data_IF_949776150566
#
_entry.id   IF_949776150566
#
_cell.length_a   1.000
_cell.length_b   1.000
_cell.length_c   1.000
_cell.angle_alpha   90.00
_cell.angle_beta   90.00
_cell.angle_gamma   90.00
#
_symmetry.space_group_name_H-M   'P 1'
#
loop_
_entity.id
_entity.type
_entity.pdbx_description
1 polymer ?
#
# COMPACT_ATOMS: atom_id res chain seq x y z
N UNK A 1 -24.84 -9.48 23.65
CA UNK A 1 -23.09 -9.01 24.53
C UNK A 1 -22.51 -10.06 23.14
N UNK A 2 -22.01 -9.37 22.11
CA UNK A 2 -20.94 -9.57 21.51
C UNK A 2 -19.37 -10.13 22.42
N UNK A 3 -19.07 -11.07 22.33
CA UNK A 3 -17.76 -11.96 23.22
C UNK A 3 -17.13 -10.84 23.26
N UNK A 4 -16.53 -10.16 23.72
CA UNK A 4 -15.08 -9.35 23.67
C UNK A 4 -14.25 -9.96 24.02
N UNK A 5 -13.92 -11.70 23.56
CA UNK A 5 -12.32 -11.99 23.57
C UNK A 5 -11.63 -11.13 22.68
N UNK A 6 -10.37 -10.31 22.36
CA UNK A 6 -9.85 -9.41 21.84
C UNK A 6 -9.72 -9.74 20.65
N UNK A 7 -9.80 -8.64 19.68
CA UNK A 7 -9.76 -8.85 18.39
C UNK A 7 -8.01 -9.73 18.14
N UNK A 8 -7.85 -10.51 16.86
CA UNK A 8 -6.51 -11.10 16.75
C UNK A 8 -6.20 -11.33 15.38
N UNK A 9 -4.99 -11.02 14.95
CA UNK A 9 -4.87 -10.82 13.10
C UNK A 9 -4.34 -11.77 13.07
N UNK A 10 -5.57 -12.49 12.00
CA UNK A 10 -5.85 -13.50 11.27
C UNK A 10 -5.82 -13.09 10.10
N UNK A 11 -5.30 -14.33 9.73
CA UNK A 11 -5.11 -14.18 7.63
C UNK A 11 -5.83 -15.95 7.55
N UNK A 12 -6.77 -16.02 7.00
CA UNK A 12 -7.48 -17.20 6.42
C UNK A 12 -7.10 -17.99 4.85
N UNK A 13 -6.74 -19.08 5.05
CA UNK A 13 -6.81 -19.77 3.89
C UNK A 13 -8.08 -19.24 2.43
N UNK A 14 -8.17 -18.85 1.35
CA UNK A 14 -8.60 -18.89 0.74
C UNK A 14 -8.65 -19.33 -1.14
N UNK A 15 -9.71 -19.75 -1.30
CA UNK A 15 -9.98 -19.69 -2.93
C UNK A 15 -9.77 -19.45 -3.75
N UNK A 16 -8.49 -18.72 -4.20
CA UNK A 16 -7.90 -17.54 -5.21
C UNK A 16 -8.55 -17.36 -6.40
N UNK A 17 -9.20 -16.28 -6.95
CA UNK A 17 -9.72 -16.12 -8.49
C UNK A 17 -8.36 -15.78 -9.00
N UNK A 18 -7.71 -16.68 -9.83
CA UNK A 18 -6.56 -16.12 -11.06
C UNK A 18 -6.86 -16.10 -12.77
N UNK A 19 -6.13 -15.90 -12.91
CA UNK A 19 -5.97 -16.16 -14.99
C UNK A 19 -5.08 -17.51 -15.21
N UNK A 20 -5.96 -17.80 -16.15
CA UNK A 20 -5.85 -19.38 -16.74
C UNK A 20 -4.60 -19.13 -18.16
N UNK A 21 -3.04 -19.83 -17.75
CA UNK A 21 -2.13 -19.46 -18.74
C UNK A 21 -2.76 -20.25 -19.99
N UNK A 22 -2.50 -19.31 -20.91
CA UNK A 22 -2.81 -19.72 -22.33
C UNK A 22 -4.28 -19.22 -22.84
N UNK A 23 -4.58 -18.65 -21.56
CA UNK A 23 -6.23 -17.55 -21.89
C UNK A 23 -5.53 -16.51 -22.15
N UNK A 24 -4.40 -15.77 -21.80
CA UNK A 24 -3.93 -14.32 -21.86
C UNK A 24 -2.91 -14.41 -22.62
N UNK A 25 -2.33 -13.35 -22.78
CA UNK A 25 -0.66 -13.05 -23.81
C UNK A 25 0.31 -14.10 -22.64
N UNK A 26 0.02 -13.25 -21.47
CA UNK A 26 1.43 -13.68 -20.28
C UNK A 26 0.38 -13.48 -19.43
N UNK A 27 0.73 -13.89 -17.98
CA UNK A 27 0.14 -13.57 -16.54
C UNK A 27 0.68 -12.36 -16.05
N UNK A 28 1.50 -12.07 -16.55
CA UNK A 28 2.05 -10.30 -16.20
C UNK A 28 1.77 -9.48 -17.56
N UNK A 29 1.44 -9.80 -18.38
CA UNK A 29 0.58 -8.49 -19.30
C UNK A 29 -0.54 -8.19 -18.90
N UNK A 30 -1.26 -9.25 -18.05
CA UNK A 30 -2.61 -8.67 -17.26
C UNK A 30 -2.72 -8.56 -16.29
N UNK A 31 -1.87 -7.75 -15.54
CA UNK A 31 -1.29 -7.54 -14.40
C UNK A 31 -1.55 -5.91 -14.76
N UNK A 32 -1.74 -5.44 -13.17
CA UNK A 32 -1.33 -3.74 -13.06
C UNK A 32 -1.01 -3.44 -11.62
N UNK A 33 -0.05 -2.35 -11.67
CA UNK A 33 0.08 -1.34 -10.14
C UNK A 33 -1.46 -1.15 -9.52
N UNK A 34 -0.81 -1.22 -8.39
CA UNK A 34 -2.48 -0.58 -7.23
C UNK A 34 -2.99 0.71 -8.19
N UNK A 35 -3.95 1.16 -8.40
CA UNK A 35 -4.84 1.84 -8.91
C UNK A 35 -4.68 3.57 -8.75
N UNK A 36 -3.66 3.79 -7.66
CA UNK A 36 -3.18 5.18 -7.05
C UNK A 36 -1.71 5.52 -7.68
N UNK A 37 -0.99 4.46 -8.46
CA UNK A 37 0.09 4.72 -9.05
C UNK A 37 0.22 4.94 -10.14
N UNK A 38 -0.86 4.96 -10.85
CA UNK A 38 -1.43 4.81 -12.12
C UNK A 38 -1.67 6.53 -13.21
N UNK A 39 -0.49 6.80 -13.47
CA UNK A 39 -0.44 7.87 -14.81
C UNK A 39 -0.77 7.54 -16.36
N UNK A 40 -1.23 8.58 -16.23
CA UNK A 40 -2.40 8.38 -17.75
C UNK A 40 -1.66 7.66 -19.13
N UNK A 41 -0.30 7.99 -18.79
CA UNK A 41 0.63 7.04 -20.36
C UNK A 41 0.75 5.65 -20.02
N UNK A 42 0.91 4.87 -18.52
CA UNK A 42 1.15 3.93 -18.12
C UNK A 42 0.06 3.32 -18.22
N UNK A 43 -1.66 3.92 -18.05
CA UNK A 43 -2.43 3.10 -18.10
C UNK A 43 -3.14 2.98 -19.84
N UNK A 44 -2.94 3.66 -20.69
CA UNK A 44 -2.92 3.47 -22.30
C UNK A 44 -1.99 2.13 -22.59
N UNK A 45 -0.72 2.15 -22.05
CA UNK A 45 0.27 0.75 -22.19
C UNK A 45 -0.72 -0.35 -21.83
N UNK A 46 -1.00 -0.19 -20.68
CA UNK A 46 -1.63 -1.35 -19.84
C UNK A 46 -3.20 -2.20 -20.88
N UNK A 47 -3.76 -0.78 -21.44
CA UNK A 47 -5.32 -0.99 -22.25
C UNK A 47 -4.67 -1.74 -23.03
N UNK A 48 -3.66 -1.28 -23.65
CA UNK A 48 -2.79 -1.76 -25.26
C UNK A 48 -2.68 -2.85 -25.43
N UNK A 49 -1.80 -3.10 -23.98
CA UNK A 49 -1.07 -4.62 -23.83
C UNK A 49 -1.69 -5.92 -23.84
N UNK A 50 -2.81 -6.05 -23.38
CA UNK A 50 -4.15 -7.34 -23.33
C UNK A 50 -5.62 -6.62 -23.20
N UNK A 51 -6.69 -7.81 -23.89
CA UNK A 51 -8.23 -7.08 -23.25
C UNK A 51 -8.69 -7.68 -21.92
N UNK A 52 -7.88 -8.36 -21.41
CA UNK A 52 -8.02 -9.13 -20.21
C UNK A 52 -7.05 -8.13 -19.03
N UNK A 53 -5.88 -7.09 -19.43
CA UNK A 53 -5.69 -6.27 -18.17
C UNK A 53 -6.35 -5.91 -17.11
N UNK A 54 -6.07 -5.78 -15.76
CA UNK A 54 -6.69 -5.80 -14.73
C UNK A 54 -7.14 -3.93 -14.46
N UNK A 55 -5.96 -3.06 -15.24
CA UNK A 55 -6.40 -1.76 -15.31
C UNK A 55 -8.10 -1.35 -15.85
N UNK A 56 -8.06 -2.27 -16.63
CA UNK A 56 -9.64 -2.40 -16.96
C UNK A 56 -10.43 -2.54 -16.43
N UNK A 57 -10.22 -3.41 -15.01
CA UNK A 57 -11.14 -3.19 -13.68
C UNK A 57 -11.50 -2.07 -12.62
N UNK A 58 -9.94 -2.05 -12.31
CA UNK A 58 -9.69 -1.12 -11.21
C UNK A 58 -9.64 0.35 -11.43
N UNK A 59 -9.64 0.78 -12.46
CA UNK A 59 -10.11 2.27 -13.08
C UNK A 59 -11.30 2.75 -13.90
N UNK A 60 -12.00 2.89 -13.34
CA UNK A 60 -13.46 3.21 -14.05
C UNK A 60 -13.20 4.97 -14.38
N UNK A 61 -12.51 4.99 -15.56
CA UNK A 61 -12.03 6.48 -16.00
C UNK A 61 -12.94 7.48 -16.17
N UNK A 62 -14.42 7.12 -16.47
CA UNK A 62 -15.31 8.21 -16.90
C UNK A 62 -16.24 8.53 -15.50
N UNK A 63 -15.59 9.68 -15.19
CA UNK A 63 -16.62 10.16 -14.04
C UNK A 63 -18.00 11.07 -15.07
N UNK A 64 -17.99 10.91 -16.51
CA UNK A 64 -19.50 11.50 -16.92
C UNK A 64 -20.61 10.71 -17.14
N UNK A 65 -19.73 9.11 -17.40
CA UNK A 65 -20.68 7.86 -16.87
C UNK A 65 -21.92 7.99 -15.30
N UNK A 66 -21.41 8.90 -14.26
CA UNK A 66 -22.22 8.97 -12.85
C UNK A 66 -21.76 7.83 -12.61
N UNK A 67 -22.77 7.18 -11.58
CA UNK A 67 -23.08 6.04 -11.50
C UNK A 67 -23.16 4.57 -12.26
N UNK A 68 -22.98 4.67 -13.08
CA UNK A 68 -22.94 3.57 -14.50
C UNK A 68 -21.25 3.49 -14.67
N UNK A 69 -20.13 4.26 -14.44
CA UNK A 69 -18.89 3.95 -14.55
C UNK A 69 -18.33 2.40 -14.28
N UNK A 70 -19.21 1.72 -13.21
CA UNK A 70 -18.80 0.32 -12.43
C UNK A 70 -19.79 -0.86 -13.70
N UNK A 71 -20.51 -0.38 -14.20
CA UNK A 71 -21.10 -1.27 -14.87
C UNK A 71 -19.79 -2.20 -16.07
N UNK A 72 -19.11 -1.65 -16.30
CA UNK A 72 -18.11 -1.65 -17.45
C UNK A 72 -17.37 -3.22 -16.79
N UNK A 73 -16.81 -2.54 -15.73
CA UNK A 73 -15.82 -3.64 -14.51
C UNK A 73 -16.31 -4.57 -14.60
N UNK A 74 -17.74 -4.41 -13.74
CA UNK A 74 -18.32 -5.90 -13.92
C UNK A 74 -19.01 -6.87 -15.00
N UNK A 75 -19.23 -6.31 -16.28
CA UNK A 75 -19.51 -7.22 -16.89
C UNK A 75 -18.81 -7.81 -17.71
N UNK A 76 -17.01 -6.97 -17.96
CA UNK A 76 -16.09 -7.47 -18.37
C UNK A 76 -15.72 -8.36 -16.96
N UNK A 77 -15.49 -8.62 -15.48
CA UNK A 77 -15.19 -9.57 -15.38
C UNK A 77 -15.76 -10.93 -15.13
N UNK A 78 -17.85 -10.60 -15.51
CA UNK A 78 -18.33 -11.48 -15.40
C UNK A 78 -18.01 -12.54 -16.56
N UNK A 79 -18.09 -11.53 -17.87
CA UNK A 79 -17.53 -12.18 -19.49
C UNK A 79 -15.96 -12.79 -18.96
N UNK A 80 -15.44 -12.60 -18.27
CA UNK A 80 -13.74 -13.14 -17.82
C UNK A 80 -13.62 -14.70 -17.41
N UNK A 81 -15.58 -14.69 -16.26
CA UNK A 81 -15.47 -15.75 -15.64
C UNK A 81 -16.07 -16.89 -16.77
N UNK A 82 -17.02 -15.94 -17.39
CA UNK A 82 -17.91 -16.89 -18.25
C UNK A 82 -16.82 -17.98 -19.38
N UNK A 83 -15.68 -17.03 -20.03
CA UNK A 83 -14.95 -17.58 -21.09
C UNK A 83 -13.62 -18.10 -20.14
N UNK A 84 -13.95 -18.87 -19.12
CA UNK A 84 -12.63 -19.70 -18.42
C UNK A 84 -11.18 -18.49 -18.43
N UNK A 85 -11.05 -17.61 -18.55
CA UNK A 85 -10.05 -16.79 -18.58
C UNK A 85 -9.36 -16.48 -17.11
N UNK A 86 -10.42 -16.37 -16.57
CA UNK A 86 -10.06 -16.15 -14.77
C UNK A 86 -10.72 -17.59 -13.94
N UNK A 87 -10.58 -18.74 -13.34
CA UNK A 87 -10.81 -19.31 -12.57
C UNK A 87 -10.63 -19.21 -11.32
N UNK A 88 -11.42 -20.04 -10.48
CA UNK A 88 -11.08 -20.19 -9.04
C UNK A 88 -10.49 -21.32 -8.46
N UNK A 89 -9.20 -21.86 -7.74
CA UNK A 89 -8.77 -22.65 -7.00
C UNK A 89 -9.43 -23.47 -6.63
N UNK A 90 -9.69 -24.95 -6.54
CA UNK A 90 -10.06 -25.98 -6.14
C UNK A 90 -10.21 -26.17 -4.26
N UNK A 91 -9.31 -25.74 -4.25
CA UNK A 91 -8.98 -26.08 -2.86
C UNK A 91 -8.26 -24.74 -1.95
N UNK A 92 -9.07 -23.67 -0.51
CA UNK A 92 -8.14 -22.98 0.00
C UNK A 92 -6.78 -22.88 0.30
N UNK A 93 -5.82 -22.22 -0.03
CA UNK A 93 -4.57 -21.96 0.69
C UNK A 93 -4.69 -20.45 1.04
N UNK A 94 -2.86 -20.23 1.73
CA UNK A 94 -2.10 -19.48 1.75
C UNK A 94 -1.53 -19.48 0.54
N UNK A 95 -0.99 -18.13 0.25
CA UNK A 95 -0.26 -18.16 -1.09
C UNK A 95 1.01 -17.15 -0.53
N UNK A 96 2.36 -17.91 -0.53
CA UNK A 96 3.24 -16.98 -0.40
C UNK A 96 3.35 -16.08 -1.87
N UNK A 97 3.68 -14.74 -1.68
CA UNK A 97 3.68 -13.85 -2.68
C UNK A 97 5.15 -13.15 -2.52
N UNK A 98 6.40 -13.65 -3.51
CA UNK A 98 7.10 -12.70 -3.84
C UNK A 98 7.50 -12.00 -5.22
N UNK A 99 7.82 -10.52 -5.30
CA UNK A 99 7.56 -9.54 -6.31
C UNK A 99 9.57 -8.80 -6.16
N UNK A 100 10.16 -8.96 -7.41
CA UNK A 100 11.45 -8.62 -7.42
C UNK A 100 11.74 -8.14 -8.62
N UNK A 101 12.18 -6.37 -8.17
CA UNK A 101 12.26 -5.03 -9.11
C UNK A 101 13.83 -4.35 -8.91
N UNK A 102 14.74 -5.20 -9.78
CA UNK A 102 15.55 -4.60 -9.47
C UNK A 102 16.32 -5.07 -8.19
N UNK A 103 17.16 -4.53 -7.37
CA UNK A 103 17.17 -4.61 -5.63
C UNK A 103 16.28 -4.83 -4.79
N UNK A 104 14.64 -4.27 -5.09
CA UNK A 104 13.67 -4.34 -4.34
C UNK A 104 13.64 -5.42 -4.33
N UNK A 105 12.88 -6.12 -3.21
CA UNK A 105 11.91 -7.46 -2.67
C UNK A 105 10.58 -7.39 -1.98
N UNK A 106 9.58 -7.64 -2.35
CA UNK A 106 8.34 -7.53 -1.77
C UNK A 106 7.84 -9.26 -1.24
N UNK A 107 7.53 -9.72 -0.19
CA UNK A 107 7.43 -10.93 -0.06
C UNK A 107 6.70 -11.06 1.42
N UNK A 108 5.97 -11.94 1.30
CA UNK A 108 4.65 -12.14 2.12
C UNK A 108 3.71 -13.25 1.63
N UNK A 109 2.87 -13.28 2.99
CA UNK A 109 1.75 -13.93 3.32
C UNK A 109 0.12 -13.52 2.35
N UNK A 110 -0.49 -14.30 1.13
CA UNK A 110 -1.79 -13.15 0.42
C UNK A 110 -2.90 -14.47 1.26
N UNK A 111 -3.58 -13.60 1.78
CA UNK A 111 -5.08 -14.53 2.57
C UNK A 111 -6.04 -13.67 2.36
N UNK A 112 -6.92 -14.57 3.02
CA UNK A 112 -8.56 -13.44 3.72
C UNK A 112 -8.28 -13.12 4.73
N UNK A 113 -7.96 -11.82 5.08
CA UNK A 113 -8.27 -10.95 6.70
C UNK A 113 -8.99 -10.89 7.21
N UNK A 114 -9.38 -11.65 8.63
CA UNK A 114 -10.50 -10.88 9.50
C UNK A 114 -10.58 -9.71 9.57
N UNK A 115 -11.24 -8.61 9.44
CA UNK A 115 -11.63 -7.42 9.67
C UNK A 115 -11.42 -7.16 10.88
N UNK A 116 -10.97 -5.84 11.00
CA UNK A 116 -11.40 -5.27 12.52
C UNK A 116 -11.17 -4.01 12.73
N UNK A 117 -12.96 -3.95 13.48
CA UNK A 117 -13.39 -2.78 12.89
C UNK A 117 -12.89 -1.60 14.17
N UNK A 118 -12.65 -2.40 15.30
CA UNK A 118 -12.18 -1.95 16.56
C UNK A 118 -10.60 -0.88 16.07
N UNK A 119 -9.94 -1.44 14.98
CA UNK A 119 -9.02 -0.86 14.76
C UNK A 119 -7.59 -1.26 15.83
N UNK A 120 -7.33 -2.27 16.42
CA UNK A 120 -6.87 -2.69 17.78
C UNK A 120 -5.80 -3.71 17.42
N UNK A 121 -5.91 -4.13 15.95
CA UNK A 121 -5.20 -5.26 15.68
C UNK A 121 -4.35 -4.61 14.04
N UNK A 122 -5.58 -4.58 13.36
CA UNK A 122 -5.12 -3.85 11.89
C UNK A 122 -4.79 -2.04 11.89
N UNK A 123 -3.57 -1.69 12.51
CA UNK A 123 -3.54 -0.37 13.23
C UNK A 123 -3.39 0.56 11.04
N UNK A 124 -4.21 1.50 11.44
CA UNK A 124 -3.75 2.68 10.10
C UNK A 124 -2.78 3.15 10.73
N UNK A 125 -2.22 3.86 9.42
CA UNK A 125 -1.27 5.23 9.84
C UNK A 125 -1.25 6.56 9.48
N UNK A 126 -2.36 6.41 8.29
CA UNK A 126 -2.65 7.21 7.18
C UNK A 126 -4.09 7.51 7.41
N UNK A 127 -4.78 9.03 7.41
CA UNK A 127 -6.29 9.48 7.30
C UNK A 127 -7.07 9.09 5.74
N UNK A 128 -7.76 8.31 5.85
CA UNK A 128 -8.70 7.79 4.40
C UNK A 128 -9.35 9.53 3.67
N UNK A 129 -9.47 9.50 2.82
CA UNK A 129 -10.67 10.23 1.75
C UNK A 129 -12.10 9.81 1.87
N UNK A 130 -12.82 10.52 2.07
CA UNK A 130 -14.13 10.03 2.20
C UNK A 130 -14.82 9.57 0.78
N UNK A 131 -14.18 10.33 -0.32
CA UNK A 131 -14.79 9.98 -2.21
C UNK A 131 -14.15 9.05 -2.54
N UNK A 132 -12.43 8.82 -2.02
CA UNK A 132 -11.77 7.31 -2.35
C UNK A 132 -12.43 6.26 -1.85
N UNK A 133 -12.71 6.09 -0.40
CA UNK A 133 -13.31 4.80 -0.09
C UNK A 133 -14.51 4.52 -0.50
N UNK A 134 -15.62 5.80 -0.66
CA UNK A 134 -16.58 5.99 -1.83
C UNK A 134 -16.12 5.18 -3.11
N UNK A 135 -15.35 5.06 -3.54
CA UNK A 135 -14.78 5.39 -5.51
C UNK A 135 -14.73 3.70 -4.76
N UNK A 136 -14.12 3.02 -3.63
CA UNK A 136 -13.44 1.95 -3.73
C UNK A 136 -14.61 0.51 -3.58
N UNK A 137 -15.37 1.37 -2.31
CA UNK A 137 -16.78 0.33 -2.02
C UNK A 137 -17.62 0.20 -3.12
N UNK A 138 -18.31 1.21 -4.49
CA UNK A 138 -19.01 1.21 -5.07
C UNK A 138 -18.12 -0.04 -6.55
N UNK A 139 -16.79 0.35 -6.75
CA UNK A 139 -15.82 -0.69 -7.15
C UNK A 139 -16.27 -2.18 -6.74
N UNK A 140 -15.96 -2.37 -5.75
CA UNK A 140 -15.83 -3.66 -4.94
C UNK A 140 -17.31 -3.91 -4.78
N UNK A 141 -18.41 -3.50 -4.80
CA UNK A 141 -20.07 -3.78 -4.34
C UNK A 141 -20.64 -4.36 -6.22
N UNK A 142 -19.78 -2.95 -6.94
CA UNK A 142 -20.39 -3.58 -8.40
C UNK A 142 -19.80 -5.13 -9.04
N UNK A 143 -18.73 -5.13 -8.76
CA UNK A 143 -17.45 -6.51 -9.43
C UNK A 143 -17.78 -7.88 -8.17
N UNK A 144 -18.39 -6.93 -7.29
CA UNK A 144 -18.36 -8.58 -6.38
C UNK A 144 -17.20 -9.20 -5.87
N UNK A 145 -16.00 -8.48 -5.93
CA UNK A 145 -14.86 -8.75 -5.70
C UNK A 145 -13.79 -8.02 -4.83
N UNK A 146 -12.99 -8.23 -3.99
CA UNK A 146 -11.78 -7.78 -3.95
C UNK A 146 -10.61 -7.77 -4.92
N UNK A 147 -10.40 -7.19 -5.67
CA UNK A 147 -9.66 -7.33 -6.90
C UNK A 147 -7.99 -6.59 -6.64
N UNK A 148 -7.89 -6.55 -5.22
CA UNK A 148 -6.71 -6.06 -5.29
C UNK A 148 -5.97 -6.00 -3.77
N UNK A 149 -5.43 -6.32 -3.35
CA UNK A 149 -4.83 -6.64 -1.97
C UNK A 149 -4.01 -5.29 -1.22
N UNK A 150 -5.30 -5.78 0.55
CA UNK A 150 -4.36 -4.04 0.87
C UNK A 150 -2.85 -5.04 1.85
N UNK A 151 -2.09 -4.42 1.39
CA UNK A 151 -0.53 -4.55 1.90
C UNK A 151 -0.17 -4.25 3.75
N UNK A 152 -0.28 -5.20 4.62
CA UNK A 152 -0.13 -5.03 6.11
C UNK A 152 1.18 -5.51 6.06
N UNK A 153 1.86 -4.74 7.06
CA UNK A 153 3.53 -5.60 7.71
C UNK A 153 3.22 -5.24 9.42
N UNK A 154 3.67 -6.65 9.55
CA UNK A 154 3.99 -6.82 11.27
C UNK A 154 5.15 -7.27 11.62
N UNK A 155 5.45 -7.26 12.66
CA UNK A 155 6.92 -7.50 13.62
C UNK A 155 7.19 -8.84 13.58
N UNK A 156 7.52 -9.56 12.85
CA UNK A 156 7.42 -11.72 13.39
C UNK A 156 8.44 -11.90 13.58
N UNK A 157 9.58 -12.83 12.73
CA UNK A 157 10.56 -13.68 12.70
C UNK A 157 10.49 -15.17 13.14
N UNK A 158 9.16 -15.45 12.89
CA UNK A 158 9.14 -16.74 13.35
C UNK A 158 8.63 -17.79 13.07
N UNK A 159 7.72 -18.68 13.32
CA UNK A 159 6.29 -19.58 12.32
C UNK A 159 6.30 -19.65 11.21
N UNK A 160 5.38 -17.97 10.61
CA UNK A 160 4.86 -17.72 9.32
C UNK A 160 6.24 -17.88 8.13
N UNK A 161 6.90 -16.79 8.95
CA UNK A 161 8.61 -16.67 8.37
C UNK A 161 8.85 -18.14 8.19
N UNK A 162 9.13 -19.03 8.64
CA UNK A 162 9.55 -19.96 8.76
C UNK A 162 9.18 -20.72 7.62
N UNK A 163 7.69 -20.82 7.52
CA UNK A 163 6.80 -21.49 6.36
C UNK A 163 7.05 -20.53 5.06
N UNK A 164 6.83 -19.68 5.06
CA UNK A 164 7.43 -18.62 3.91
C UNK A 164 8.57 -18.93 3.04
N UNK A 165 9.77 -18.79 4.16
CA UNK A 165 10.81 -19.35 3.68
C UNK A 165 11.15 -21.22 3.17
N UNK A 166 10.23 -21.82 3.62
CA UNK A 166 10.53 -23.30 3.15
C UNK A 166 9.59 -23.20 1.94
N UNK A 167 8.07 -22.65 1.76
CA UNK A 167 7.73 -22.71 0.78
C UNK A 167 8.46 -21.94 -0.72
N UNK A 168 8.96 -21.04 -0.83
CA UNK A 168 10.54 -20.27 -1.38
C UNK A 168 11.54 -21.44 -2.14
N UNK A 169 11.60 -22.39 -1.04
CA UNK A 169 12.40 -23.20 -1.31
C UNK A 169 11.98 -24.47 -2.29
N UNK A 170 10.74 -24.43 -2.75
CA UNK A 170 10.45 -25.11 -3.78
C UNK A 170 10.13 -24.85 -5.35
N UNK A 171 9.81 -25.48 -6.09
CA UNK A 171 9.26 -24.70 -7.26
C UNK A 171 8.11 -23.43 -7.35
N UNK A 172 8.45 -22.77 -8.06
CA UNK A 172 6.93 -21.46 -7.93
C UNK A 172 5.67 -22.17 -8.64
N UNK A 173 4.82 -22.19 -7.78
CA UNK A 173 3.29 -22.31 -8.89
C UNK A 173 2.94 -21.35 -9.76
N UNK A 174 3.20 -20.40 -9.28
CA UNK A 174 2.91 -19.55 -10.93
C UNK A 174 3.83 -18.77 -10.81
N UNK A 175 4.50 -18.35 -12.19
CA UNK A 175 5.68 -17.31 -12.34
C UNK A 175 5.10 -16.42 -13.61
N UNK A 176 5.21 -15.00 -13.17
CA UNK A 176 5.00 -14.04 -14.01
C UNK A 176 6.11 -12.88 -14.30
N UNK A 177 6.60 -12.61 -15.53
CA UNK A 177 7.22 -11.22 -15.49
C UNK A 177 6.66 -10.02 -16.21
N UNK A 178 6.42 -8.93 -15.54
CA UNK A 178 5.93 -7.92 -16.38
C UNK A 178 7.10 -7.22 -16.95
N UNK A 179 6.56 -6.30 -18.24
CA UNK A 179 7.19 -5.62 -18.84
C UNK A 179 8.75 -4.43 -18.70
N UNK A 180 8.23 -4.38 -17.19
CA UNK A 180 9.28 -3.25 -16.45
C UNK A 180 10.51 -4.31 -16.06
N UNK A 181 10.71 -5.32 -15.89
CA UNK A 181 11.82 -6.36 -15.46
C UNK A 181 10.97 -6.86 -14.25
N UNK A 182 9.42 -6.76 -13.80
CA UNK A 182 9.53 -7.22 -12.67
C UNK A 182 9.34 -8.68 -12.58
N UNK A 183 9.35 -9.57 -11.89
CA UNK A 183 9.56 -10.60 -11.65
C UNK A 183 8.48 -11.40 -10.63
N UNK A 184 7.33 -11.74 -11.00
CA UNK A 184 6.71 -12.43 -9.52
C UNK A 184 6.45 -13.80 -9.37
N UNK A 185 6.79 -14.38 -8.13
CA UNK A 185 6.48 -15.58 -7.73
C UNK A 185 5.24 -16.28 -7.18
N UNK A 186 4.67 -16.90 -7.03
CA UNK A 186 3.71 -17.57 -6.02
C UNK A 186 4.21 -19.08 -5.90
N UNK A 187 4.06 -19.28 -4.67
CA UNK A 187 3.87 -20.52 -3.93
C UNK A 187 2.64 -21.05 -2.92
N UNK A 188 1.71 -21.86 -2.89
CA UNK A 188 0.72 -22.78 -1.97
C UNK A 188 1.19 -22.89 -0.69
N UNK A 189 0.42 -22.59 0.03
CA UNK A 189 0.53 -23.49 1.20
C UNK A 189 -0.69 -24.01 1.33
N UNK A 190 -1.09 -25.04 1.79
CA UNK A 190 -2.26 -25.63 2.18
C UNK A 190 -2.07 -27.11 3.40
N UNK A 191 -1.23 -27.73 3.30
CA UNK A 191 -0.95 -28.41 4.58
C UNK A 191 -1.92 -27.59 5.92
N UNK A 192 -2.71 -28.73 6.23
CA UNK A 192 -3.41 -28.13 7.76
C UNK A 192 -2.64 -27.61 8.78
N UNK A 193 -1.50 -28.69 8.81
CA UNK A 193 -0.79 -28.20 10.14
C UNK A 193 -0.19 -27.26 10.15
N UNK A 194 0.49 -26.84 8.87
CA UNK A 194 1.37 -25.64 8.47
C UNK A 194 0.20 -24.53 8.71
N UNK A 195 -0.60 -24.45 8.22
CA UNK A 195 -2.11 -23.10 8.27
C UNK A 195 -2.04 -23.12 9.70
N UNK A 196 -2.63 -24.21 10.52
CA UNK A 196 -2.58 -24.27 11.91
C UNK A 196 -1.75 -23.10 12.61
N UNK A 197 -0.31 -23.28 12.69
CA UNK A 197 0.62 -22.83 13.05
C UNK A 197 0.91 -21.91 12.57
N UNK A 198 1.16 -20.95 11.22
CA UNK A 198 0.77 -19.69 10.87
C UNK A 198 -0.50 -18.91 11.42
N UNK A 199 -1.84 -19.20 11.57
CA UNK A 199 -2.79 -18.64 12.29
C UNK A 199 -2.69 -18.38 13.83
N UNK A 200 -2.03 -19.38 14.78
CA UNK A 200 -1.75 -19.55 16.08
C UNK A 200 -0.32 -18.70 16.35
N UNK A 201 0.29 -17.99 15.18
CA UNK A 201 1.76 -17.35 15.75
C UNK A 201 1.00 -15.68 14.98
N UNK A 202 0.44 -16.06 13.52
CA UNK A 202 -0.18 -14.70 13.67
C UNK A 202 -1.69 -13.75 14.70
N UNK A 203 -1.72 -14.75 15.57
CA UNK A 203 -2.89 -14.27 16.38
C UNK A 203 -2.20 -13.34 17.70
N UNK A 204 -0.60 -13.62 17.54
CA UNK A 204 -0.20 -12.98 18.71
C UNK A 204 0.52 -11.73 18.11
N UNK A 205 0.44 -11.10 16.76
CA UNK A 205 0.88 -9.61 16.25
C UNK A 205 -0.59 -9.02 15.93
N UNK A 206 0.42 -7.64 16.19
CA UNK A 206 -0.59 -6.66 15.12
C UNK A 206 -0.01 -6.50 13.79
N UNK A 207 -0.93 -5.56 13.04
CA UNK A 207 0.00 -5.36 11.56
C UNK A 207 -0.63 -3.53 11.65
N UNK A 208 0.25 -3.09 10.82
CA UNK A 208 0.51 -2.04 10.16
C UNK A 208 -0.40 -2.28 9.05
N UNK A 209 -1.04 -1.01 8.44
CA UNK A 209 -1.88 -1.31 6.84
C UNK A 209 -0.60 -0.03 5.83
N UNK A 210 0.54 -1.11 5.19
CA UNK A 210 1.59 0.16 4.83
C UNK A 210 1.10 0.71 3.17
N UNK A 211 -0.16 -0.37 2.96
CA UNK A 211 -0.92 0.32 1.27
C UNK A 211 -2.26 -0.25 1.69
N UNK A 212 -3.05 0.63 1.28
CA UNK A 212 -4.56 0.38 1.24
C UNK A 212 -5.45 0.83 2.17
N UNK A 213 -5.36 1.76 3.10
CA UNK A 213 -6.11 2.71 3.63
C UNK A 213 -7.87 2.86 3.73
N UNK A 214 -7.94 3.32 2.14
CA UNK A 214 -9.31 3.54 1.45
C UNK A 214 -9.65 2.07 1.09
N UNK A 215 -9.26 1.34 0.83
CA UNK A 215 -9.48 -0.33 0.65
C UNK A 215 -9.96 -1.33 1.99
N UNK A 216 -9.30 -1.14 2.75
CA UNK A 216 -9.74 -1.88 4.15
C UNK A 216 -10.79 -0.56 4.79
N UNK A 217 -10.65 0.57 4.60
CA UNK A 217 -11.80 1.21 5.03
C UNK A 217 -13.37 1.04 3.98
N UNK A 218 -13.15 0.36 2.99
CA UNK A 218 -14.23 0.07 1.82
C UNK A 218 -14.73 -1.16 2.68
N UNK A 219 -13.31 -2.32 2.98
CA UNK A 219 -14.05 -3.66 3.51
C UNK A 219 -15.10 -3.13 4.65
N UNK A 220 -14.25 -2.36 5.72
CA UNK A 220 -15.35 -2.33 7.31
C UNK A 220 -16.78 -1.66 6.57
N UNK A 221 -16.68 -0.65 5.84
CA UNK A 221 -17.68 0.08 5.60
C UNK A 221 -18.98 -1.24 4.90
N UNK A 222 -18.36 -1.56 3.63
CA UNK A 222 -19.33 -3.10 3.39
C UNK A 222 -19.95 -4.21 4.18
N UNK A 223 -18.84 -4.39 5.13
CA UNK A 223 -19.36 -5.36 6.94
C UNK A 223 -20.50 -4.73 7.11
N UNK A 224 -20.58 -3.63 7.53
CA UNK A 224 -21.08 -2.77 8.65
C UNK A 224 -22.56 -2.47 7.59
N UNK A 225 -22.89 -2.24 5.92
CA UNK A 225 -23.83 -2.16 5.46
C UNK A 225 -24.46 -4.17 5.50
N UNK A 226 -23.60 -4.73 5.25
CA UNK A 226 -24.09 -6.37 4.81
C UNK A 226 -23.75 -7.20 6.17
N UNK A 227 -24.05 -7.07 6.74
CA UNK A 227 -23.56 -7.93 8.41
C UNK A 227 -23.66 -9.48 8.55
N UNK A 228 -24.55 -9.79 7.68
CA UNK A 228 -25.03 -11.05 7.35
C UNK A 228 -24.63 -11.41 6.12
N UNK A 229 -23.72 -10.81 4.85
CA UNK A 229 -23.23 -11.70 3.88
C UNK A 229 -22.19 -12.51 4.22
N UNK A 230 -21.84 -13.88 3.63
CA UNK A 230 -21.10 -14.65 3.63
C UNK A 230 -19.67 -13.90 3.38
N UNK A 231 -18.51 -13.65 3.94
CA UNK A 231 -17.45 -13.56 3.54
C UNK A 231 -17.17 -11.86 3.82
N UNK A 232 -18.23 -10.88 3.90
CA UNK A 232 -17.96 -9.75 4.50
C UNK A 232 -17.26 -9.45 5.54
N UNK A 233 -17.10 -10.32 6.50
CA UNK A 233 -16.08 -10.16 7.70
C UNK A 233 -14.33 -10.11 7.48
N UNK A 234 -14.26 -10.50 5.83
CA UNK A 234 -13.16 -10.77 5.96
C UNK A 234 -12.35 -9.95 4.52
N UNK A 235 -11.37 -9.45 4.20
CA UNK A 235 -10.66 -8.74 3.07
C UNK A 235 -9.51 -9.13 2.36
N UNK A 236 -9.39 -9.24 1.14
CA UNK A 236 -8.35 -9.50 0.40
C UNK A 236 -6.90 -8.79 1.16
N UNK A 237 -6.25 -9.91 1.42
CA UNK A 237 -4.49 -9.06 2.01
C UNK A 237 -3.24 -9.58 1.53
N UNK A 238 -2.28 -8.93 1.79
CA UNK A 238 -1.02 -9.44 1.45
C UNK A 238 -0.17 -9.06 3.16
N UNK A 239 0.66 -9.73 3.84
CA UNK A 239 0.83 -9.82 5.25
C UNK A 239 2.70 -9.91 4.99
N UNK A 240 2.99 -9.37 5.82
CA UNK A 240 4.70 -9.35 5.03
C UNK A 240 5.08 -9.01 6.76
N UNK A 241 5.97 -9.95 6.88
CA UNK A 241 6.92 -10.09 8.52
C UNK A 241 8.10 -8.77 7.67
N UNK A 242 8.23 -7.82 7.81
CA UNK A 242 9.27 -7.06 7.93
C UNK A 242 10.73 -7.26 8.31
N UNK A 243 10.57 -7.86 9.48
CA UNK A 243 11.65 -8.44 10.25
C UNK A 243 12.61 -8.98 9.41
N UNK A 244 11.82 -10.26 8.86
CA UNK A 244 12.38 -11.41 7.84
C UNK A 244 12.94 -10.76 6.28
N UNK A 245 11.66 -10.14 6.21
CA UNK A 245 11.47 -9.60 4.13
C UNK A 245 11.12 -8.34 4.24
N UNK A 246 12.39 -6.94 4.99
CA UNK A 246 12.02 -5.95 4.61
C UNK A 246 11.07 -5.21 3.75
N UNK A 247 10.32 -4.43 3.77
CA UNK A 247 9.64 -3.46 2.87
C UNK A 247 10.70 -2.37 2.91
N UNK A 248 10.99 -1.95 1.34
CA UNK A 248 11.10 -0.52 0.88
C UNK A 248 10.42 0.81 1.86
N UNK A 249 11.26 1.32 1.77
CA UNK A 249 10.02 2.81 2.46
C UNK A 249 11.01 4.07 1.67
N UNK A 250 10.28 4.83 0.82
CA UNK A 250 10.68 5.92 0.51
C UNK A 250 10.36 7.30 0.88
N UNK A 251 11.04 8.33 1.04
CA UNK A 251 10.38 9.34 1.43
C UNK A 251 9.64 9.89 -0.06
N UNK A 252 8.46 10.53 0.50
CA UNK A 252 7.88 11.87 -0.24
C UNK A 252 8.55 13.11 -0.26
N UNK A 253 8.74 13.61 -1.06
CA UNK A 253 9.28 15.28 -1.12
C UNK A 253 7.91 15.59 -1.15
N UNK A 254 8.39 17.63 -0.58
CA UNK A 254 7.98 18.01 -1.21
C UNK A 254 8.30 19.61 -1.76
N UNK A 255 7.53 19.92 -2.79
CA UNK A 255 7.93 21.44 -2.82
C UNK A 255 6.29 22.25 -2.78
N UNK A 256 7.04 23.48 -2.25
CA UNK A 256 6.35 24.24 -1.28
C UNK A 256 6.51 25.79 -1.48
N UNK A 257 5.38 26.19 -2.75
CA UNK A 257 5.09 27.78 -3.21
C UNK A 257 5.26 28.93 -2.35
N UNK A 258 5.56 29.93 -2.33
CA UNK A 258 6.00 31.08 -1.23
C UNK A 258 7.01 30.81 -0.53
N UNK A 259 7.85 29.46 -0.22
CA UNK A 259 8.67 29.21 1.12
C UNK A 259 10.02 29.95 0.47
N UNK A 260 10.39 30.35 1.07
CA UNK A 260 11.87 30.91 1.33
C UNK A 260 12.79 30.76 2.00
N UNK A 261 14.09 30.17 1.91
CA UNK A 261 15.54 29.79 3.02
C UNK A 261 14.85 31.27 4.18
N UNK A 262 14.90 32.13 4.01
CA UNK A 262 14.86 33.14 4.62
C UNK A 262 13.43 33.65 5.80
N UNK A 263 12.43 32.85 5.09
CA UNK A 263 11.01 32.38 5.71
C UNK A 263 11.58 31.14 7.02
N UNK A 264 12.52 29.94 6.09
CA UNK A 264 12.83 29.22 7.10
C UNK A 264 13.66 29.79 8.29
N UNK A 265 14.73 30.32 7.57
CA UNK A 265 15.81 30.86 8.93
C UNK A 265 14.88 32.12 10.13
N UNK A 266 13.82 32.13 9.85
CA UNK A 266 13.23 33.41 10.71
C UNK A 266 12.36 32.74 11.52
N UNK A 267 11.25 32.27 11.19
CA UNK A 267 10.03 31.33 11.80
C UNK A 267 10.07 29.88 12.06
N UNK A 268 11.41 28.87 11.93
CA UNK A 268 11.58 27.97 12.29
C UNK A 268 11.72 27.93 14.06
N UNK A 269 10.96 27.25 15.04
CA UNK A 269 10.75 27.33 16.11
C UNK A 269 11.89 26.99 17.56
N UNK A 270 12.05 27.66 18.33
CA UNK A 270 13.52 26.89 19.04
C UNK A 270 13.26 25.97 19.20
N UNK A 271 14.35 25.24 19.16
CA UNK A 271 14.57 23.79 19.34
C UNK A 271 15.35 22.81 18.65
N UNK A 272 15.39 23.58 17.04
CA UNK A 272 15.53 23.00 15.86
C UNK A 272 17.27 23.40 15.76
N UNK A 273 17.82 21.93 15.70
CA UNK A 273 18.98 22.96 14.83
C UNK A 273 19.71 23.25 13.47
N UNK A 274 20.01 24.00 13.32
CA UNK A 274 20.03 24.86 12.13
C UNK A 274 21.32 24.88 11.05
N UNK A 275 21.62 24.05 9.88
CA UNK A 275 22.60 24.14 9.52
C UNK A 275 22.43 24.49 8.05
N UNK A 276 23.97 25.56 7.52
CA UNK A 276 24.08 25.54 6.25
C UNK A 276 24.37 24.33 4.97
N UNK A 277 23.92 23.97 3.96
CA UNK A 277 23.93 22.67 3.25
C UNK A 277 23.44 21.95 3.54
N UNK A 278 23.42 20.71 2.58
CA UNK A 278 22.52 19.32 2.85
C UNK A 278 23.20 18.12 3.01
N UNK A 279 22.67 17.76 4.63
CA UNK A 279 23.20 16.66 5.08
C UNK A 279 22.42 15.54 4.59
N UNK A 280 23.34 14.29 3.81
CA UNK A 280 22.91 12.89 3.99
C UNK A 280 23.20 11.67 5.16
N UNK A 281 22.42 11.36 4.77
CA UNK A 281 22.20 9.50 5.72
C UNK A 281 22.11 9.92 7.19
N UNK A 282 21.38 10.82 7.61
CA UNK A 282 21.03 11.09 8.66
C UNK A 282 18.77 10.85 8.83
N UNK A 283 18.86 10.26 9.54
CA UNK A 283 17.21 10.47 9.50
C UNK A 283 16.22 11.00 10.07
N UNK A 284 16.72 11.76 11.13
CA UNK A 284 15.79 12.65 11.79
C UNK A 284 16.24 14.06 11.36
N UNK A 285 16.45 14.41 9.72
CA UNK A 285 16.64 16.08 9.16
C UNK A 285 15.67 15.91 8.20
N UNK A 286 15.38 17.37 8.09
CA UNK A 286 14.80 17.74 7.01
C UNK A 286 15.81 18.83 6.32
N UNK A 287 15.95 18.85 5.04
CA UNK A 287 16.49 19.51 4.21
C UNK A 287 15.89 20.36 3.30
N UNK A 288 15.51 21.53 3.54
CA UNK A 288 15.23 22.47 2.40
C UNK A 288 15.90 23.27 1.16
N UNK A 289 15.87 23.45 0.34
CA UNK A 289 16.78 23.92 -0.87
C UNK A 289 15.83 24.74 -1.90
N UNK A 290 16.30 25.94 -1.96
CA UNK A 290 15.99 27.16 -2.92
C UNK A 290 16.35 26.72 -4.20
N UNK A 291 16.84 25.87 -4.79
CA UNK A 291 17.70 25.33 -5.78
C UNK A 291 19.16 25.83 -6.12
N UNK A 292 19.15 26.96 -5.35
CA UNK A 292 20.54 26.99 -5.23
C UNK A 292 21.63 27.04 -3.88
N UNK A 293 20.68 27.28 -2.99
CA UNK A 293 21.63 27.15 -1.54
C UNK A 293 20.49 26.08 -0.61
N UNK A 294 21.16 25.45 0.22
CA UNK A 294 20.64 24.23 1.44
C UNK A 294 20.66 24.54 2.47
N UNK A 295 19.69 24.54 3.27
CA UNK A 295 19.82 24.37 4.85
C UNK A 295 19.04 23.46 5.30
N UNK A 296 19.55 22.68 6.12
CA UNK A 296 19.10 21.50 7.11
C UNK A 296 18.87 21.80 8.49
N UNK A 297 17.43 21.45 9.09
CA UNK A 297 16.94 21.20 9.99
C UNK A 297 17.17 19.91 11.04
N UNK A 298 17.86 19.84 11.59
CA UNK A 298 17.44 18.42 12.94
C UNK A 298 16.66 18.99 14.13
N UNK A 299 16.30 18.02 14.40
CA UNK A 299 15.63 17.46 16.29
C UNK A 299 16.22 16.06 16.39
N UNK A 300 15.72 16.03 18.00
CA UNK A 300 16.23 15.38 18.98
C UNK A 300 15.81 14.34 19.52
N UNK A 301 14.26 15.01 18.33
CA UNK A 301 12.59 14.36 19.32
C UNK A 301 12.14 12.99 18.72
N UNK A 302 12.10 11.73 19.29
CA UNK A 302 11.39 10.35 18.85
C UNK A 302 10.18 10.93 18.20
N UNK A 303 10.02 11.33 16.81
CA UNK A 303 8.92 11.66 16.11
C UNK A 303 9.08 11.44 15.03
N UNK A 304 8.61 10.89 13.80
CA UNK A 304 8.92 11.21 12.46
C UNK A 304 8.64 12.26 11.99
N UNK A 305 9.70 13.06 11.22
CA UNK A 305 10.16 14.53 10.82
C UNK A 305 8.76 14.62 10.13
N UNK A 306 8.26 14.20 9.34
CA UNK A 306 7.35 14.20 8.44
C UNK A 306 6.03 14.36 9.35
N UNK A 307 5.87 13.90 10.57
CA UNK A 307 4.56 14.44 11.32
C UNK A 307 5.02 15.63 11.66
N UNK A 308 6.43 16.27 12.13
CA UNK A 308 6.96 17.71 12.84
C UNK A 308 6.93 18.57 11.41
N UNK A 309 7.30 18.33 10.34
CA UNK A 309 6.89 19.19 9.39
C UNK A 309 5.38 19.64 9.01
N UNK A 310 4.66 18.62 8.96
CA UNK A 310 3.47 19.15 9.00
C UNK A 310 2.56 19.84 9.98
N UNK A 311 2.75 19.36 11.67
CA UNK A 311 2.53 19.77 12.45
C UNK A 311 2.80 21.35 13.15
N UNK A 312 4.08 21.05 13.43
CA UNK A 312 5.22 22.19 14.04
C UNK A 312 5.67 23.44 12.68
N UNK A 313 6.42 22.86 11.69
CA UNK A 313 7.36 23.65 10.77
C UNK A 313 6.10 24.09 9.73
N UNK A 314 5.32 23.82 9.03
CA UNK A 314 4.87 24.54 8.20
C UNK A 314 3.59 25.17 8.68
N UNK A 315 2.87 25.11 9.78
CA UNK A 315 1.95 26.49 10.38
C UNK A 315 3.12 27.34 10.78
N UNK A 316 4.26 27.11 11.32
CA UNK A 316 5.39 28.06 11.43
C UNK A 316 5.81 28.81 10.47
N UNK A 317 5.94 28.15 9.30
CA UNK A 317 6.64 29.04 7.73
C UNK A 317 4.76 29.78 7.35
N UNK A 318 3.60 29.63 8.10
CA UNK A 318 3.23 30.64 7.70
C UNK A 318 2.30 29.74 5.87
N UNK A 319 2.82 28.59 5.79
CA UNK A 319 2.28 27.89 4.84
C UNK A 319 0.93 27.33 4.59
N UNK A 320 0.54 27.14 3.78
CA UNK A 320 -1.07 26.66 3.34
C UNK A 320 -0.84 25.48 2.39
N UNK A 321 -1.09 23.98 3.53
CA UNK A 321 -0.83 22.52 2.59
C UNK A 321 -1.69 22.28 1.31
N UNK A 322 -2.67 23.09 0.89
CA UNK A 322 -3.58 22.93 -0.26
C UNK A 322 -2.50 23.05 -1.25
N UNK A 323 -1.25 24.17 -1.57
CA UNK A 323 -0.96 24.22 -2.29
C UNK A 323 0.54 23.39 -2.63
N UNK A 324 1.00 22.83 -1.56
CA UNK A 324 2.08 21.57 -1.44
C UNK A 324 1.94 20.68 -2.76
N UNK A 325 2.86 20.22 -3.64
CA UNK A 325 3.21 18.71 -4.31
C UNK A 325 4.13 18.27 -3.53
N UNK A 326 3.47 16.91 -4.16
CA UNK A 326 4.65 15.51 -3.22
C UNK A 326 5.13 14.98 -4.97
N UNK A 327 6.44 15.01 -4.05
CA UNK A 327 6.96 14.09 -5.40
C UNK A 327 7.83 12.90 -5.00
N UNK A 328 8.11 11.72 -5.44
CA UNK A 328 8.18 10.03 -5.28
C UNK A 328 9.65 10.28 -5.16
N UNK A 329 10.53 11.10 -6.69
CA UNK A 329 11.82 11.18 -6.24
C UNK A 329 12.67 12.36 -6.17
N UNK A 330 13.58 12.51 -4.98
CA UNK A 330 14.15 14.32 -5.14
C UNK A 330 14.74 15.01 -5.93
N UNK A 331 14.95 14.56 -7.63
CA UNK A 331 15.27 14.99 -8.76
C UNK A 331 14.19 15.86 -9.07
N UNK A 332 12.86 14.79 -9.17
CA UNK A 332 11.86 15.54 -9.53
C UNK A 332 10.94 17.28 -8.55
N UNK A 333 11.68 17.12 -7.16
CA UNK A 333 11.29 18.34 -5.97
C UNK A 333 12.17 19.29 -6.63
N UNK A 334 13.67 18.84 -6.85
CA UNK A 334 14.65 20.29 -7.44
C UNK A 334 13.93 21.13 -8.47
N UNK A 335 14.01 19.93 -9.62
CA UNK A 335 13.75 20.72 -10.87
C UNK A 335 12.83 21.52 -10.66
N UNK A 336 11.82 21.75 -9.86
CA UNK A 336 10.94 22.78 -9.53
C UNK A 336 11.41 23.60 -8.05
N UNK A 337 12.78 23.53 -7.64
CA UNK A 337 12.74 24.30 -6.79
C UNK A 337 13.27 25.79 -7.17
N UNK A 338 12.75 27.16 -6.32
CA UNK A 338 13.50 28.00 -6.89
C UNK A 338 13.18 28.95 -5.17
N UNK A 339 13.79 30.25 -5.59
CA UNK A 339 13.86 31.49 -4.53
C UNK A 339 12.04 31.63 -3.80
N UNK A 340 11.27 31.25 -4.66
CA UNK A 340 9.99 31.69 -3.85
C UNK A 340 9.33 30.45 -4.25
N UNK A 341 9.69 28.83 -3.51
CA UNK A 341 9.30 27.79 -3.80
C UNK A 341 10.49 26.76 -4.17
N UNK A 342 10.71 27.02 -1.87
CA UNK A 342 11.26 25.80 -2.11
C UNK A 342 11.33 24.12 -1.99
N UNK A 343 11.87 23.23 -2.62
CA UNK A 343 11.73 21.99 -2.44
C UNK A 343 12.55 21.69 -0.79
N UNK A 344 11.57 20.79 0.09
CA UNK A 344 11.77 19.93 1.25
C UNK A 344 12.19 18.48 0.76
N UNK A 345 13.45 18.08 1.20
CA UNK A 345 13.71 17.09 1.13
C UNK A 345 13.59 16.28 2.42
N UNK A 346 13.25 15.02 2.16
CA UNK A 346 12.70 14.18 3.99
C UNK A 346 13.48 13.03 3.55
N UNK A 347 14.06 12.50 5.17
CA UNK A 347 14.23 10.90 5.08
C UNK A 347 13.29 9.85 4.68
N UNK A 348 13.74 8.82 4.58
CA UNK A 348 12.81 8.09 4.55
C UNK A 348 12.46 7.24 6.42
N UNK A 349 11.49 7.15 6.53
CA UNK A 349 11.02 6.94 8.25
C UNK A 349 11.27 5.15 8.29
N UNK A 350 11.80 4.78 9.19
CA UNK A 350 11.92 3.70 9.72
C UNK A 350 10.77 2.90 10.00
N UNK A 351 10.73 1.81 9.29
CA UNK A 351 9.97 1.01 10.23
C UNK A 351 9.19 0.92 11.38
N UNK A 352 10.40 0.47 12.03
CA UNK A 352 9.90 0.47 13.72
C UNK A 352 9.18 1.83 14.49
N UNK A 353 9.10 3.04 13.86
CA UNK A 353 8.80 4.26 14.01
C UNK A 353 7.55 4.29 13.79
N UNK A 354 7.41 4.19 12.31
CA UNK A 354 6.35 3.60 12.08
C UNK A 354 5.00 3.03 12.53
N UNK A 355 5.55 1.73 12.76
CA UNK A 355 4.40 1.04 13.85
C UNK A 355 4.32 1.32 15.26
N UNK A 356 5.49 1.90 15.94
CA UNK A 356 5.46 3.05 16.75
C UNK A 356 4.65 3.81 17.02
N UNK A 357 4.37 4.66 15.95
CA UNK A 357 3.28 5.45 15.95
C UNK A 357 1.98 5.27 15.82
N UNK A 358 1.83 4.22 14.94
CA UNK A 358 0.62 3.50 14.28
C UNK A 358 -0.16 2.76 15.93
N UNK A 359 0.96 1.99 16.62
CA UNK A 359 0.79 1.40 17.78
C UNK A 359 -0.19 2.15 19.12
N UNK A 360 0.00 3.68 18.88
CA UNK A 360 -0.32 4.92 19.89
C UNK A 360 -1.31 5.64 19.51
N UNK A 361 -2.00 5.36 18.59
CA UNK A 361 -2.92 6.28 17.77
C UNK A 361 -2.76 7.32 16.85
N UNK A 362 -1.04 7.36 16.86
CA UNK A 362 -0.34 8.60 16.07
C UNK A 362 -0.36 8.45 14.32
N UNK A 363 -1.57 9.03 13.60
CA UNK A 363 -1.82 9.17 12.61
C UNK A 363 -0.90 10.46 11.55
N UNK A 364 0.31 9.66 10.65
CA UNK A 364 0.80 10.13 10.16
C UNK A 364 0.11 11.43 8.92
N UNK A 365 0.33 12.36 8.80
CA UNK A 365 -0.06 13.67 7.94
C UNK A 365 -0.12 12.47 6.24
N UNK A 366 -1.27 12.63 5.40
CA UNK A 366 -1.30 12.02 4.07
C UNK A 366 -0.16 11.86 3.55
N UNK A 367 0.43 11.27 2.43
CA UNK A 367 1.59 10.67 1.96
C UNK A 367 2.77 11.00 2.40
N UNK A 368 2.99 10.50 3.89
CA UNK A 368 3.94 10.46 4.76
C UNK A 368 5.00 9.51 4.38
N UNK A 369 4.79 8.18 3.63
CA UNK A 369 5.87 7.28 3.06
C UNK A 369 4.83 6.64 2.17
N UNK A 370 6.31 6.30 1.48
CA UNK A 370 5.88 5.22 0.07
C UNK A 370 6.24 4.21 0.44
N UNK A 371 5.69 3.06 0.66
CA UNK A 371 5.78 1.38 1.10
C UNK A 371 6.15 0.67 -0.57
N UNK A 372 7.17 0.12 -0.58
CA UNK A 372 7.52 -0.04 -2.40
C UNK A 372 7.97 -1.87 -1.69
N UNK A 373 8.52 -2.52 -3.06
CA UNK A 373 7.34 -2.79 -4.02
C UNK A 373 6.05 -2.79 -3.63
N UNK A 374 4.46 -2.40 -3.90
CA UNK A 374 3.51 -2.52 -3.85
C UNK A 374 2.47 -4.08 -4.49
N UNK A 375 1.86 -5.03 -3.92
CA UNK A 375 1.28 -5.95 -4.66
C UNK A 375 1.02 -5.85 -5.55
N UNK A 376 1.07 -7.28 -6.92
CA UNK A 376 0.38 -6.48 -8.03
C UNK A 376 -0.95 -7.04 -8.15
N UNK A 377 -1.63 -6.36 -9.09
CA UNK A 377 -3.10 -6.47 -8.97
C UNK A 377 -3.38 -7.86 -10.11
N UNK A 378 -4.17 -8.64 -9.62
CA UNK A 378 -4.56 -9.83 -11.09
C UNK A 378 -4.04 -10.70 -10.55
N UNK A 379 -2.62 -11.19 -9.96
CA UNK A 379 -2.37 -12.98 -10.09
C UNK A 379 -3.11 -13.48 -8.77
N UNK A 380 -3.42 -12.83 -8.05
CA UNK A 380 -4.36 -13.70 -6.81
C UNK A 380 -6.02 -12.38 -6.40
N UNK A 381 -7.08 -12.60 -6.42
CA UNK A 381 -8.13 -11.74 -6.13
C UNK A 381 -9.19 -13.01 -5.37
N UNK A 382 -10.23 -12.37 -5.19
CA UNK A 382 -11.20 -12.81 -4.40
C UNK A 382 -12.96 -12.46 -4.47
N UNK A 383 -13.47 -13.21 -5.30
CA UNK A 383 -14.91 -12.63 -5.19
C UNK A 383 -15.64 -12.90 -3.86
N UNK A 384 -16.75 -12.37 -3.62
CA UNK A 384 -17.53 -11.56 -2.59
C UNK A 384 -19.12 -12.40 -2.60
#
# INVERSE_FOLDING_TARGET
>A
MPDTSGSVLRLEPLRAWRFVAGKVSALGAVTSPPYDVLEPAIVRRLTDSDLHNMVRLILPRDPDLGPGRYDEPARRLAQWQQDGVVVQDDSPALYVYEQRLGNAVLCGLVGSLRLDPARTVVLPHEEVMPHWVDDRLRLMEATDADLEPILLAYAGGSVASDAVDAARASEPWLEAETYNGAEHRIWRIDEPEVLSAISTELAKHEAVIADGHHRYAAYLERQLREPYRPGAEVGLAMLVDYIRHPLTLDPIHRVVPGLSLEIVRTHTPTGWQMQPGRVDGDPDRISITDGTSWLTLHTDVDTPTVALLHEVLLPAWGVVEEDISFHHTLADALALAGPQQAAVELAAPRMDQVLRSAAHGVVLPQKATSFGPKPRVGLLFRML
#
